data_IF_423602065755
#
_entry.id   IF_423602065755
#
_cell.length_a   1.000
_cell.length_b   1.000
_cell.length_c   1.000
_cell.angle_alpha   90.00
_cell.angle_beta   90.00
_cell.angle_gamma   90.00
#
_symmetry.space_group_name_H-M   'P 1'
#
loop_
_entity.id
_entity.type
_entity.pdbx_description
1 polymer ?
#
# COMPACT_ATOMS: atom_id res chain seq x y z
N UNK A 1 -40.93 -12.60 -24.03
CA UNK A 1 -41.46 -13.75 -22.95
C UNK A 1 -40.34 -13.12 -21.90
N UNK A 2 -40.76 -12.94 -20.69
CA UNK A 2 -41.54 -12.88 -19.12
C UNK A 2 -40.33 -14.31 -18.79
N UNK A 3 -39.64 -13.15 -17.63
CA UNK A 3 -39.97 -14.24 -16.34
C UNK A 3 -39.61 -13.46 -15.28
N UNK A 4 -41.19 -13.30 -14.79
CA UNK A 4 -40.84 -12.82 -13.23
C UNK A 4 -40.79 -13.83 -12.55
N UNK A 5 -40.02 -14.13 -11.51
CA UNK A 5 -40.29 -14.94 -9.98
C UNK A 5 -40.08 -13.77 -8.79
N UNK A 6 -40.52 -14.49 -7.34
CA UNK A 6 -40.74 -14.01 -6.52
C UNK A 6 -39.82 -13.69 -5.42
N UNK A 7 -41.00 -12.90 -4.40
CA UNK A 7 -40.55 -12.67 -3.48
C UNK A 7 -40.80 -13.50 -2.20
N UNK A 8 -39.38 -14.09 -1.80
CA UNK A 8 -39.57 -15.08 -0.41
C UNK A 8 -39.23 -14.20 0.86
N UNK A 9 -39.81 -14.06 1.98
CA UNK A 9 -39.81 -13.77 3.38
C UNK A 9 -38.71 -14.58 3.96
N UNK A 10 -37.75 -13.70 4.58
CA UNK A 10 -36.88 -14.42 5.56
C UNK A 10 -36.93 -13.61 6.95
N UNK A 11 -37.72 -14.89 7.34
CA UNK A 11 -37.90 -14.52 9.30
C UNK A 11 -36.48 -14.24 9.99
N UNK A 12 -36.74 -13.34 10.91
CA UNK A 12 -35.49 -12.66 11.53
C UNK A 12 -34.51 -13.62 12.23
N UNK A 13 -33.44 -13.60 11.84
CA UNK A 13 -31.87 -14.14 13.09
C UNK A 13 -31.34 -12.74 13.41
N UNK A 14 -31.50 -13.04 14.67
CA UNK A 14 -30.77 -11.98 15.95
C UNK A 14 -29.41 -12.37 16.18
N UNK A 15 -29.43 -10.65 15.19
CA UNK A 15 -27.38 -10.40 14.73
C UNK A 15 -26.95 -10.26 16.05
N UNK A 16 -26.32 -11.38 16.56
CA UNK A 16 -24.96 -10.73 17.27
C UNK A 16 -24.13 -9.95 17.15
N UNK A 17 -23.97 -8.74 17.45
CA UNK A 17 -23.18 -7.71 17.31
C UNK A 17 -21.58 -7.85 17.59
N UNK A 18 -20.88 -8.95 16.95
CA UNK A 18 -19.38 -9.35 17.09
C UNK A 18 -18.44 -7.49 17.24
N UNK A 19 -18.02 -7.27 18.25
CA UNK A 19 -16.92 -6.20 18.37
C UNK A 19 -16.02 -6.59 17.62
N UNK A 20 -15.65 -5.63 16.24
CA UNK A 20 -14.86 -5.49 15.89
C UNK A 20 -13.61 -4.14 16.39
N UNK A 21 -13.57 -4.68 17.41
CA UNK A 21 -11.91 -4.49 17.45
C UNK A 21 -10.73 -4.58 17.13
N UNK A 22 -10.79 -3.93 16.21
CA UNK A 22 -9.80 -4.29 15.17
C UNK A 22 -9.16 -3.29 13.63
N UNK A 23 -9.94 -2.63 13.18
CA UNK A 23 -9.69 -1.50 12.24
C UNK A 23 -9.58 -0.34 13.30
N UNK A 24 -8.20 -0.05 13.00
CA UNK A 24 -7.54 1.19 13.49
C UNK A 24 -8.32 2.05 12.52
N UNK A 25 -9.05 3.30 12.99
CA UNK A 25 -9.21 4.36 11.93
C UNK A 25 -8.63 5.81 11.51
N UNK A 26 -7.43 5.60 11.79
CA UNK A 26 -6.33 6.06 11.66
C UNK A 26 -5.49 5.97 10.45
N UNK A 27 -6.22 5.52 9.28
CA UNK A 27 -6.00 5.15 7.88
C UNK A 27 -5.38 6.36 7.08
N UNK A 28 -4.46 6.70 6.40
CA UNK A 28 -3.74 8.43 5.96
C UNK A 28 -3.40 7.82 4.28
N UNK A 29 -3.80 8.63 3.60
CA UNK A 29 -3.67 8.72 2.38
C UNK A 29 -4.61 7.29 1.96
N UNK A 30 -5.47 7.52 2.06
CA UNK A 30 -6.22 6.43 1.21
C UNK A 30 -6.38 5.96 -0.38
N UNK A 31 -6.82 7.74 -0.39
CA UNK A 31 -6.76 8.10 -2.06
C UNK A 31 -5.52 8.45 -2.50
N UNK A 32 -4.66 8.76 -2.00
CA UNK A 32 -3.13 8.67 -2.15
C UNK A 32 -3.13 7.51 -2.88
N UNK A 33 -3.28 6.25 -1.98
CA UNK A 33 -2.84 4.97 -2.40
C UNK A 33 -3.43 4.64 -3.58
N UNK A 34 -5.14 4.88 -3.63
CA UNK A 34 -5.79 3.79 -4.54
C UNK A 34 -5.27 4.94 -6.07
N UNK A 35 -4.90 6.14 -5.99
CA UNK A 35 -4.33 6.65 -7.24
C UNK A 35 -3.28 6.06 -7.77
N UNK A 36 -2.15 6.39 -6.79
CA UNK A 36 -0.77 5.41 -7.57
C UNK A 36 -1.21 4.16 -7.52
N UNK A 37 -1.95 3.05 -7.17
CA UNK A 37 -2.10 1.85 -7.74
C UNK A 37 -2.81 1.70 -8.74
N UNK A 38 -3.86 2.46 -8.79
CA UNK A 38 -4.31 2.66 -10.49
C UNK A 38 -3.68 2.75 -11.57
N UNK A 39 -2.83 3.98 -11.42
CA UNK A 39 -1.96 4.44 -12.34
C UNK A 39 -1.24 2.94 -12.48
N UNK A 40 -0.42 2.06 -11.80
CA UNK A 40 0.26 0.99 -11.67
C UNK A 40 -0.18 0.14 -12.54
N UNK A 41 -1.66 -0.55 -11.57
CA UNK A 41 -2.09 -1.42 -12.70
C UNK A 41 -2.72 -0.69 -14.00
N UNK A 42 -2.91 0.03 -14.61
CA UNK A 42 -2.99 0.49 -15.97
C UNK A 42 -1.66 0.70 -16.89
N UNK A 43 -0.73 0.70 -16.44
CA UNK A 43 0.87 0.16 -16.48
C UNK A 43 1.29 -0.95 -16.37
N UNK A 44 0.75 -1.84 -15.45
CA UNK A 44 1.29 -3.28 -15.40
C UNK A 44 0.55 -4.26 -16.45
N UNK A 45 -0.28 -3.83 -16.86
CA UNK A 45 -0.82 -4.54 -18.75
C UNK A 45 0.22 -4.58 -19.77
N UNK A 46 0.95 -3.21 -19.57
CA UNK A 46 1.66 -2.80 -20.68
C UNK A 46 2.65 -3.59 -20.81
N UNK A 47 3.46 -3.69 -19.73
CA UNK A 47 4.62 -4.55 -19.05
C UNK A 47 4.65 -6.08 -19.18
N UNK A 48 2.80 -6.52 -18.84
CA UNK A 48 3.05 -8.17 -18.70
C UNK A 48 2.87 -8.55 -17.37
N UNK A 49 3.22 -7.63 -16.51
CA UNK A 49 2.69 -7.90 -15.17
C UNK A 49 1.17 -8.25 -14.76
N UNK A 50 0.41 -8.26 -15.26
CA UNK A 50 -1.10 -8.30 -15.21
C UNK A 50 -1.73 -8.75 -16.24
N UNK A 51 -2.65 -9.58 -16.37
CA UNK A 51 -3.37 -9.65 -17.70
C UNK A 51 -4.50 -9.03 -17.69
N UNK A 52 -5.15 -8.55 -16.02
CA UNK A 52 -6.84 -7.89 -15.93
C UNK A 52 -6.14 -6.48 -15.31
N UNK A 53 -5.83 -5.66 -15.59
CA UNK A 53 -5.76 -4.30 -15.21
C UNK A 53 -6.93 -3.84 -14.54
N UNK A 54 -8.21 -4.05 -14.78
CA UNK A 54 -9.81 -3.91 -14.37
C UNK A 54 -9.41 -5.06 -12.39
N UNK A 55 -9.29 -6.23 -12.91
CA UNK A 55 -8.99 -6.82 -11.62
C UNK A 55 -7.97 -6.75 -10.70
N UNK A 56 -6.76 -5.87 -11.15
CA UNK A 56 -5.46 -5.21 -10.59
C UNK A 56 -6.14 -4.06 -9.62
N UNK A 57 -6.97 -3.32 -10.22
CA UNK A 57 -7.78 -1.81 -9.85
C UNK A 57 -8.46 -2.39 -8.30
N UNK A 58 -9.36 -3.39 -8.74
CA UNK A 58 -10.62 -4.09 -7.84
C UNK A 58 -9.86 -4.59 -6.64
N UNK A 59 -9.04 -5.37 -7.01
CA UNK A 59 -7.78 -5.65 -5.57
C UNK A 59 -7.43 -4.34 -4.99
N UNK A 60 -6.49 -3.60 -5.71
CA UNK A 60 -6.15 -2.30 -4.92
C UNK A 60 -6.65 -1.50 -3.92
N UNK A 61 -8.09 -1.56 -5.24
CA UNK A 61 -9.59 -0.46 -3.87
C UNK A 61 -9.82 -0.70 -2.52
N UNK A 62 -9.46 -1.90 -2.45
CA UNK A 62 -9.75 -2.73 -1.03
C UNK A 62 -8.58 -2.92 -0.59
N UNK A 63 -7.40 -3.24 -0.51
CA UNK A 63 -5.99 -3.09 0.21
C UNK A 63 -5.67 -1.79 0.33
N UNK A 64 -6.03 -0.50 -0.36
CA UNK A 64 -5.66 0.93 -0.14
C UNK A 64 -6.69 1.04 1.20
N UNK A 65 -7.11 0.54 1.52
CA UNK A 65 -8.00 0.85 2.61
C UNK A 65 -7.41 1.35 3.93
N UNK A 66 -6.42 0.33 4.28
CA UNK A 66 -5.12 0.70 5.05
C UNK A 66 -4.62 1.86 4.80
N UNK A 67 -4.67 2.77 3.59
CA UNK A 67 -3.91 3.66 3.71
C UNK A 67 -2.39 3.73 3.45
N UNK A 68 -1.71 4.71 3.13
CA UNK A 68 -0.56 4.46 3.03
C UNK A 68 0.62 4.54 4.62
N UNK A 69 1.44 3.09 4.50
CA UNK A 69 1.76 2.90 5.36
C UNK A 69 2.94 3.91 6.08
N UNK A 70 2.25 4.84 5.91
CA UNK A 70 3.38 6.05 6.01
C UNK A 70 2.54 7.70 6.19
N UNK A 71 2.91 9.02 6.40
CA UNK A 71 2.34 9.77 5.77
C UNK A 71 1.72 10.46 4.77
N UNK A 72 0.56 10.85 4.50
CA UNK A 72 0.18 11.25 2.72
C UNK A 72 1.15 12.11 2.17
N UNK A 73 1.51 11.92 1.06
CA UNK A 73 2.10 12.70 0.30
C UNK A 73 1.17 14.17 0.27
N UNK A 74 1.96 15.19 -0.13
CA UNK A 74 1.26 16.68 -0.47
C UNK A 74 0.48 16.55 -1.84
N UNK A 75 -0.48 16.95 -2.32
CA UNK A 75 -1.15 16.97 -3.72
C UNK A 75 -0.37 16.75 -4.74
N UNK A 76 0.74 17.70 -4.50
CA UNK A 76 1.86 18.02 -6.02
C UNK A 76 2.75 17.15 -5.65
N UNK A 77 3.16 16.46 -4.65
CA UNK A 77 3.88 14.97 -5.12
C UNK A 77 3.72 13.88 -4.97
N UNK A 78 2.18 13.70 -5.06
CA UNK A 78 1.32 13.00 -5.59
C UNK A 78 1.14 12.88 -6.91
N UNK A 79 0.76 14.20 -7.52
CA UNK A 79 0.29 14.15 -8.93
C UNK A 79 1.53 14.06 -9.75
N UNK A 80 2.89 14.60 -9.50
CA UNK A 80 3.67 14.21 -9.92
C UNK A 80 4.60 12.53 -9.85
N UNK A 81 4.32 11.90 -9.19
CA UNK A 81 4.47 10.18 -8.94
C UNK A 81 3.17 9.43 -9.79
N UNK A 82 2.14 10.08 -9.84
CA UNK A 82 0.92 9.54 -10.85
C UNK A 82 1.86 9.64 -12.27
N UNK A 83 1.56 11.12 -12.65
CA UNK A 83 2.34 11.58 -14.06
C UNK A 83 3.24 10.83 -14.18
N UNK A 84 4.30 10.36 -13.47
CA UNK A 84 5.25 9.66 -13.48
C UNK A 84 5.17 8.45 -14.10
N UNK A 85 4.30 7.80 -13.33
CA UNK A 85 4.26 6.26 -13.52
C UNK A 85 2.96 6.17 -15.36
N UNK A 86 2.37 7.22 -15.26
CA UNK A 86 1.27 7.40 -16.22
C UNK A 86 2.15 7.50 -17.95
N UNK A 87 2.88 8.43 -17.75
CA UNK A 87 4.50 8.89 -18.87
C UNK A 87 5.07 7.24 -19.29
N UNK A 88 5.34 6.54 -17.76
CA UNK A 88 6.02 5.34 -17.82
C UNK A 88 4.88 4.34 -18.55
N UNK A 89 3.70 3.89 -18.63
CA UNK A 89 2.76 3.33 -19.55
C UNK A 89 2.57 3.87 -20.30
N UNK A 90 2.60 4.95 -20.81
CA UNK A 90 2.62 5.51 -22.71
C UNK A 90 3.61 4.77 -23.08
N UNK A 91 4.85 5.06 -22.47
CA UNK A 91 6.37 4.76 -22.95
C UNK A 91 6.10 3.17 -23.46
N UNK A 92 5.92 2.31 -22.14
CA UNK A 92 6.17 0.80 -21.93
C UNK A 92 4.82 -0.32 -23.32
N UNK A 93 3.43 1.04 -23.32
CA UNK A 93 2.66 0.48 -25.02
C UNK A 93 3.31 0.33 -26.27
N UNK A 94 4.12 1.51 -26.26
CA UNK A 94 5.32 1.49 -27.95
C UNK A 94 6.69 0.63 -27.70
N UNK A 95 7.19 0.58 -26.47
CA UNK A 95 8.31 -0.08 -26.42
C UNK A 95 8.46 -0.55 -24.95
N UNK A 96 8.24 -1.97 -24.27
CA UNK A 96 8.44 -2.01 -23.23
C UNK A 96 10.23 -2.07 -22.48
N UNK A 97 11.11 -2.54 -23.73
CA UNK A 97 12.18 -2.65 -23.22
C UNK A 97 13.04 -1.14 -23.44
N UNK A 98 12.05 0.04 -23.54
CA UNK A 98 12.87 1.31 -23.33
C UNK A 98 13.37 1.52 -21.97
N UNK A 99 13.98 2.50 -21.88
CA UNK A 99 14.64 3.06 -20.68
C UNK A 99 13.45 4.63 -20.54
N UNK A 100 13.38 4.84 -19.63
CA UNK A 100 12.64 6.32 -19.36
C UNK A 100 13.14 7.98 -19.95
N UNK A 101 14.20 7.37 -20.04
CA UNK A 101 15.39 8.50 -20.59
C UNK A 101 14.49 8.69 -22.22
N UNK A 102 14.08 7.33 -23.43
CA UNK A 102 13.83 7.33 -24.65
C UNK A 102 12.03 7.68 -24.56
N UNK A 103 11.38 8.12 -24.02
CA UNK A 103 9.88 8.38 -23.86
C UNK A 103 9.99 9.89 -24.20
N UNK A 104 8.92 10.49 -24.78
CA UNK A 104 7.97 11.66 -24.79
C UNK A 104 8.10 12.28 -23.47
N UNK A 105 8.72 13.23 -22.78
CA UNK A 105 8.96 13.48 -21.93
C UNK A 105 9.60 13.08 -21.06
N UNK A 106 10.96 12.70 -20.48
CA UNK A 106 11.25 11.62 -19.86
C UNK A 106 11.48 11.95 -18.11
N UNK A 107 11.07 11.35 -17.16
CA UNK A 107 11.24 11.72 -15.70
C UNK A 107 12.17 11.64 -15.45
N UNK A 108 12.70 12.23 -14.17
CA UNK A 108 14.05 12.59 -13.39
C UNK A 108 14.49 11.27 -13.81
N UNK A 109 14.23 10.13 -13.68
CA UNK A 109 14.43 8.74 -13.36
C UNK A 109 15.09 7.80 -15.01
N UNK A 110 15.45 8.98 -16.08
CA UNK A 110 15.24 8.81 -16.95
C UNK A 110 16.50 7.56 -17.45
N UNK A 111 17.13 6.58 -16.60
CA UNK A 111 18.08 5.64 -16.67
C UNK A 111 17.49 4.02 -16.31
N UNK A 112 16.32 4.16 -15.75
CA UNK A 112 16.02 3.29 -15.19
C UNK A 112 14.73 3.17 -16.77
N UNK A 113 14.58 1.58 -16.76
CA UNK A 113 14.22 0.12 -17.92
C UNK A 113 12.37 0.67 -17.01
N UNK A 114 11.88 1.09 -18.46
CA UNK A 114 10.18 1.46 -17.88
C UNK A 114 9.17 0.79 -16.87
N UNK A 115 9.51 -0.44 -17.34
CA UNK A 115 8.74 -1.66 -16.77
C UNK A 115 8.97 -1.99 -15.38
N UNK A 116 10.74 -1.38 -15.14
CA UNK A 116 11.25 -1.21 -13.98
C UNK A 116 10.57 -0.13 -13.33
N UNK A 117 10.75 1.07 -13.76
CA UNK A 117 9.97 1.82 -13.03
C UNK A 117 8.06 1.77 -12.56
N UNK A 118 7.90 1.01 -13.58
CA UNK A 118 6.64 0.59 -13.40
C UNK A 118 5.79 -0.15 -12.23
N UNK A 119 6.77 -1.19 -11.88
CA UNK A 119 7.22 -2.11 -10.58
C UNK A 119 7.54 -1.37 -9.51
N UNK A 120 8.48 -0.66 -9.62
CA UNK A 120 9.03 -0.24 -8.36
C UNK A 120 9.05 1.33 -8.48
N UNK A 121 8.23 2.62 -8.26
CA UNK A 121 7.71 3.83 -8.82
C UNK A 121 8.68 4.43 -7.42
N UNK A 122 9.18 3.91 -6.37
CA UNK A 122 9.77 4.79 -5.12
C UNK A 122 11.28 4.80 -5.65
N UNK A 123 11.70 4.05 -6.91
CA UNK A 123 12.84 4.25 -7.16
C UNK A 123 13.39 5.69 -8.54
N UNK A 124 11.69 6.47 -8.81
CA UNK A 124 11.97 7.59 -9.55
C UNK A 124 11.85 8.70 -8.16
N UNK A 125 12.82 9.75 -8.38
CA UNK A 125 12.58 10.76 -7.33
C UNK A 125 11.34 11.59 -7.14
N UNK A 126 10.31 11.12 -7.84
CA UNK A 126 9.04 12.28 -7.69
C UNK A 126 7.62 10.93 -6.83
N UNK A 127 8.42 10.02 -6.75
CA UNK A 127 7.60 8.69 -5.94
C UNK A 127 8.57 7.95 -4.75
N UNK A 128 9.74 9.37 -4.37
CA UNK A 128 10.83 8.66 -3.48
C UNK A 128 9.73 8.62 -1.83
N UNK A 129 9.19 9.38 -1.46
CA UNK A 129 7.68 9.10 -0.58
C UNK A 129 7.29 7.80 -0.50
N UNK A 130 7.04 7.06 -1.38
CA UNK A 130 6.50 5.67 -1.17
C UNK A 130 7.88 4.16 -0.56
N UNK A 131 9.41 4.80 -0.71
CA UNK A 131 10.38 4.07 -0.20
C UNK A 131 9.96 4.06 1.89
N UNK A 132 10.40 3.07 1.82
CA UNK A 132 10.20 2.62 3.11
C UNK A 132 11.76 3.27 3.97
N UNK A 133 11.78 4.17 4.28
CA UNK A 133 12.72 4.62 5.30
C UNK A 133 13.22 3.41 5.84
N UNK A 134 15.18 3.14 5.78
CA UNK A 134 15.90 2.33 6.41
C UNK A 134 14.77 1.90 8.02
N UNK A 135 14.57 1.18 8.55
CA UNK A 135 13.95 0.96 10.13
C UNK A 135 15.82 1.02 10.59
N UNK A 136 16.07 2.40 11.13
CA UNK A 136 17.46 1.85 12.10
C UNK A 136 17.70 1.27 12.97
N UNK A 137 18.37 -0.03 12.17
CA UNK A 137 19.27 -1.36 12.74
C UNK A 137 19.35 -1.05 14.06
N UNK A 138 18.60 -1.59 14.89
CA UNK A 138 19.16 -1.40 16.55
C UNK A 138 21.20 -1.69 16.52
N UNK A 139 21.53 -1.03 16.82
CA UNK A 139 22.77 -1.23 17.00
C UNK A 139 22.85 -2.67 17.22
N UNK A 140 24.04 -3.54 16.83
CA UNK A 140 23.98 -4.81 16.78
C UNK A 140 24.95 -5.30 17.98
N UNK A 141 23.72 -5.60 19.04
CA UNK A 141 24.39 -5.84 20.52
C UNK A 141 25.40 -6.72 20.59
N UNK A 142 26.68 -5.81 20.63
CA UNK A 142 28.16 -6.94 20.88
C UNK A 142 27.61 -7.89 22.05
N UNK A 143 27.99 -9.30 21.50
CA UNK A 143 27.88 -10.94 22.51
C UNK A 143 27.83 -10.11 23.88
N UNK A 144 27.27 -9.95 24.62
CA UNK A 144 27.27 -9.95 26.05
C UNK A 144 27.33 -11.37 26.49
N UNK A 145 28.13 -11.69 27.17
CA UNK A 145 28.59 -13.11 27.79
C UNK A 145 27.46 -13.70 28.35
N UNK A 146 27.30 -14.86 28.56
CA UNK A 146 26.02 -15.59 29.07
C UNK A 146 26.74 -15.13 30.75
N UNK A 147 25.91 -14.32 31.35
CA UNK A 147 26.48 -14.11 33.20
C UNK A 147 24.90 -15.30 33.75
N UNK A 148 25.38 -16.01 34.40
CA UNK A 148 24.54 -17.18 34.88
C UNK A 148 23.34 -16.37 35.83
N UNK A 149 22.61 -17.44 36.43
CA UNK A 149 21.57 -17.27 37.21
C UNK A 149 22.02 -15.96 39.06
N UNK A 150 20.85 -15.52 38.66
CA UNK A 150 20.15 -14.93 40.29
C UNK A 150 18.63 -15.09 40.33
N UNK A 151 18.05 -15.56 41.25
CA UNK A 151 16.47 -15.92 41.52
C UNK A 151 16.02 -14.84 42.71
N UNK A 152 14.73 -14.90 42.44
CA UNK A 152 13.72 -14.30 43.04
C UNK A 152 13.25 -12.96 43.44
N UNK A 153 12.41 -12.59 42.97
CA UNK A 153 11.36 -12.28 43.96
C UNK A 153 10.24 -11.68 43.37
N UNK A 154 8.87 -12.54 43.94
CA UNK A 154 7.66 -12.08 43.46
C UNK A 154 7.23 -10.20 44.08
N UNK A 155 6.25 -10.05 43.70
CA UNK A 155 5.26 -8.75 44.18
C UNK A 155 3.97 -8.86 43.47
N UNK A 156 2.78 -9.10 43.87
CA UNK A 156 1.65 -9.69 43.62
C UNK A 156 1.47 -7.70 44.06
N UNK A 157 0.67 -7.01 43.25
CA UNK A 157 0.49 -5.50 43.08
C UNK A 157 -1.01 -5.21 42.28
N UNK A 158 -2.09 -5.49 43.29
CA UNK A 158 -3.56 -5.50 42.77
C UNK A 158 -3.54 -3.99 43.10
N UNK A 159 -4.85 -2.83 42.64
CA UNK A 159 -5.40 -2.11 43.07
C UNK A 159 -5.56 -0.72 41.80
N UNK A 160 -6.39 -0.72 41.42
CA UNK A 160 -7.67 -0.41 41.94
C UNK A 160 -7.94 1.20 41.66
N UNK A 161 -9.18 1.51 40.70
CA UNK A 161 -10.28 2.48 41.18
C UNK A 161 -9.78 3.77 39.71
N UNK A 162 -10.49 3.90 39.22
CA UNK A 162 -11.80 4.87 38.78
C UNK A 162 -11.18 6.24 39.10
N UNK A 163 -12.05 7.38 38.16
CA UNK A 163 -12.77 8.42 38.20
C UNK A 163 -12.68 9.58 36.99
N UNK A 164 -12.98 9.95 36.55
CA UNK A 164 -14.53 10.54 36.60
C UNK A 164 -15.08 10.07 35.45
#
# INVERSE_FOLDING_TARGET
MVSRQPTALFLGTAFAIAQFSGCGTDAVGIEACRRIERARCDAAVSCGFVDDGDACKRFYRDHCLHGLGRPAPDATSLDRCVQTIERASACARSNPEATAGECADPPSSADLDVCALVRSPERAPECAFLSVAPVPMPPSGGAGASGEAGTDSATAGAGGSAEP
#
